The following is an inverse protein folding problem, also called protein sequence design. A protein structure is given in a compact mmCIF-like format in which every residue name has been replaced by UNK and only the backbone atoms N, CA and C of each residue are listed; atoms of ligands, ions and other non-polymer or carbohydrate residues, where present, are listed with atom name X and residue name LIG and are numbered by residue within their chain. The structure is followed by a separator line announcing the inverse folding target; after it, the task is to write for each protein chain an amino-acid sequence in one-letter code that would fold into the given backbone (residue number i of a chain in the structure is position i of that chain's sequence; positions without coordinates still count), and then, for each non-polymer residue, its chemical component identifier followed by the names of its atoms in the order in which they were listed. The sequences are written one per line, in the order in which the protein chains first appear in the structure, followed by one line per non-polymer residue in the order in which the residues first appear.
data_IF_662352447300
#
_entry.id   IF_662352447300
#
_cell.length_a   1.000
_cell.length_b   1.000
_cell.length_c   1.000
_cell.angle_alpha   90.00
_cell.angle_beta   90.00
_cell.angle_gamma   90.00
#
_symmetry.space_group_name_H-M   'P 1'
#
loop_
_entity.id
_entity.type
_entity.pdbx_description
1 polymer ?
#
# COMPACT_ATOMS: atom_id res chain seq x y z
N UNK A 1 -14.72 3.00 13.38
CA UNK A 1 -14.09 3.30 14.73
C UNK A 1 -12.60 2.55 14.24
N UNK A 2 -11.52 2.85 15.08
CA UNK A 2 -10.32 2.54 14.72
C UNK A 2 -10.65 0.90 14.67
N UNK A 3 -11.41 0.06 15.38
CA UNK A 3 -10.92 -1.03 15.94
C UNK A 3 -12.01 -1.74 15.05
N UNK A 4 -12.73 -1.15 13.95
CA UNK A 4 -13.26 -1.77 12.80
C UNK A 4 -12.22 -1.98 11.87
N UNK A 5 -11.34 -1.16 11.82
CA UNK A 5 -10.14 -1.90 10.65
C UNK A 5 -9.26 -2.77 11.35
N UNK A 6 -8.92 -2.80 12.14
CA UNK A 6 -8.27 -4.67 12.85
C UNK A 6 -8.35 -6.01 12.34
N UNK A 7 -7.32 -6.47 11.66
CA UNK A 7 -7.60 -7.99 11.06
C UNK A 7 -7.39 -7.45 9.92
N UNK A 8 -7.55 -8.70 8.86
CA UNK A 8 -7.41 -9.38 7.75
C UNK A 8 -7.88 -9.18 6.30
N UNK A 9 -7.62 -8.06 5.38
CA UNK A 9 -8.08 -7.45 4.62
C UNK A 9 -7.76 -7.99 3.44
N UNK A 10 -8.68 -8.42 2.43
CA UNK A 10 -8.40 -8.80 0.93
C UNK A 10 -8.64 -7.78 -0.20
N UNK A 11 -6.80 -7.51 -0.82
CA UNK A 11 -7.14 -6.20 -1.65
C UNK A 11 -7.90 -6.82 -3.11
N UNK A 12 -8.90 -5.86 -3.62
CA UNK A 12 -9.36 -6.19 -4.84
C UNK A 12 -8.28 -5.38 -5.55
N UNK A 13 -7.25 -5.90 -6.87
CA UNK A 13 -6.42 -4.93 -8.13
C UNK A 13 -6.47 -5.55 -8.89
N UNK A 14 -6.32 -5.22 -10.16
CA UNK A 14 -5.97 -5.88 -11.57
C UNK A 14 -5.29 -6.99 -11.22
N UNK A 15 -5.62 -8.14 -11.99
CA UNK A 15 -4.44 -9.44 -11.81
C UNK A 15 -3.47 -9.41 -12.53
N UNK A 16 -2.51 -9.45 -12.09
CA UNK A 16 -0.81 -9.84 -13.16
C UNK A 16 -1.02 -10.94 -13.58
N UNK A 17 -1.01 -11.57 -14.84
CA UNK A 17 -1.15 -12.71 -15.38
C UNK A 17 0.18 -13.65 -14.95
N UNK A 18 1.19 -12.33 -14.62
CA UNK A 18 2.69 -13.53 -14.22
C UNK A 18 2.53 -14.29 -12.80
N UNK A 19 1.37 -13.48 -11.90
CA UNK A 19 0.84 -14.04 -10.43
C UNK A 19 0.24 -14.80 -10.57
N UNK A 20 -0.99 -14.96 -11.64
CA UNK A 20 -2.28 -15.90 -11.55
C UNK A 20 -3.13 -15.34 -10.57
N UNK A 21 -3.92 -15.93 -9.77
CA UNK A 21 -5.02 -15.64 -9.13
C UNK A 21 -4.63 -15.94 -8.02
N UNK A 22 -3.32 -15.31 -7.31
CA UNK A 22 -2.83 -14.71 -6.11
C UNK A 22 -3.82 -13.91 -5.52
N UNK A 23 -4.50 -13.94 -4.33
CA UNK A 23 -5.05 -12.81 -3.37
C UNK A 23 -3.67 -11.94 -2.61
N UNK A 24 -4.10 -10.63 -2.46
CA UNK A 24 -3.50 -9.59 -1.57
C UNK A 24 -3.89 -9.89 -0.95
N UNK A 25 -3.39 -9.44 0.63
CA UNK A 25 -4.14 -9.46 1.80
C UNK A 25 -3.44 -8.42 2.74
N UNK A 26 -4.13 -7.64 3.38
CA UNK A 26 -3.32 -6.29 4.24
C UNK A 26 -3.96 -6.98 5.80
N UNK A 27 -3.28 -6.90 6.47
CA UNK A 27 -3.92 -7.27 7.81
C UNK A 27 -3.05 -6.40 9.00
N UNK A 28 -4.23 -5.14 10.01
CA UNK A 28 -4.13 -4.57 10.24
C UNK A 28 -4.17 -4.98 11.97
N UNK A 29 -2.59 -4.61 12.51
CA UNK A 29 -2.80 -5.06 13.88
C UNK A 29 -3.23 -3.29 14.95
N UNK A 30 -3.80 -3.72 15.99
CA UNK A 30 -3.77 -2.62 17.25
C UNK A 30 -2.63 -2.53 17.68
N UNK A 31 -1.78 -2.50 16.97
CA UNK A 31 -0.22 -1.89 17.52
C UNK A 31 0.31 -0.89 17.13
N UNK A 32 1.07 0.40 17.73
CA UNK A 32 1.69 1.44 16.80
C UNK A 32 3.18 0.88 15.84
N UNK A 33 3.03 1.41 14.26
CA UNK A 33 3.99 1.04 13.78
C UNK A 33 5.31 1.84 14.48
N UNK A 34 6.81 1.43 14.04
CA UNK A 34 7.81 1.34 14.66
C UNK A 34 8.30 2.73 13.22
N UNK A 35 7.83 2.81 12.64
CA UNK A 35 8.00 3.89 11.61
C UNK A 35 7.48 5.05 11.66
N UNK A 36 5.59 5.00 12.14
CA UNK A 36 5.64 6.27 12.25
C UNK A 36 4.88 6.38 13.62
N UNK A 37 4.61 6.93 14.65
CA UNK A 37 4.08 6.98 15.96
C UNK A 37 2.89 7.61 15.27
N UNK A 38 1.96 7.89 14.46
CA UNK A 38 0.79 7.93 14.46
C UNK A 38 0.11 7.12 13.00
N UNK A 39 1.05 6.00 13.03
CA UNK A 39 0.18 4.80 12.23
C UNK A 39 0.14 3.73 12.80
N UNK A 40 -0.31 2.56 12.67
CA UNK A 40 -0.96 0.98 13.18
C UNK A 40 0.29 0.58 12.30
N UNK A 41 0.38 -0.58 12.71
CA UNK A 41 1.44 -1.72 12.23
C UNK A 41 0.39 -2.46 11.47
N UNK A 42 0.96 -2.76 9.82
CA UNK A 42 0.09 -3.78 8.88
C UNK A 42 1.22 -4.63 8.40
N UNK A 43 0.74 -5.89 7.36
CA UNK A 43 1.32 -6.73 6.93
C UNK A 43 0.16 -6.94 5.69
N UNK A 44 1.05 -6.40 4.49
CA UNK A 44 0.42 -6.40 2.82
C UNK A 44 1.47 -8.08 2.69
N UNK A 45 0.47 -8.70 2.70
CA UNK A 45 0.74 -10.03 1.89
C UNK A 45 0.57 -10.00 0.22
N UNK A 46 1.44 -9.84 -0.60
CA UNK A 46 1.46 -10.23 -2.26
C UNK A 46 2.38 -11.20 -1.97
N UNK A 47 1.75 -11.89 -3.62
CA UNK A 47 2.19 -13.08 -4.04
C UNK A 47 3.42 -14.39 -2.79
N UNK A 48 2.48 -14.52 -1.52
CA UNK A 48 2.91 -15.50 -0.56
C UNK A 48 4.49 -14.55 0.30
N UNK A 49 4.70 -13.63 0.01
CA UNK A 49 5.10 -12.89 0.63
C UNK A 49 5.18 -11.41 1.45
N UNK A 50 5.36 -11.81 3.07
CA UNK A 50 4.70 -11.02 3.84
C UNK A 50 5.87 -9.76 3.59
N UNK A 51 4.96 -8.29 3.85
CA UNK A 51 6.02 -6.99 3.67
C UNK A 51 5.04 -6.26 5.02
N UNK A 52 5.88 -5.65 5.82
CA UNK A 52 5.91 -4.90 6.80
C UNK A 52 5.26 -3.79 6.25
N UNK A 53 4.52 -3.04 6.72
CA UNK A 53 3.83 -1.67 6.45
C UNK A 53 3.15 -0.77 7.28
N UNK A 54 2.80 0.30 7.42
CA UNK A 54 1.78 1.63 8.13
C UNK A 54 0.45 1.34 7.87
N UNK A 55 -0.43 1.56 8.36
CA UNK A 55 -1.42 2.32 7.67
C UNK A 55 -1.56 3.65 9.05
N UNK A 56 -2.88 5.03 8.36
CA UNK A 56 -3.02 5.63 9.01
C UNK A 56 -4.57 5.87 9.08
N UNK A 57 -4.98 5.85 10.37
CA UNK A 57 -6.25 6.05 10.75
C UNK A 57 -6.53 7.29 11.05
N UNK A 58 -7.66 7.92 9.81
CA UNK A 58 -8.21 8.95 10.00
C UNK A 58 -9.41 9.24 10.72
N UNK A 59 -9.70 9.65 12.40
CA UNK A 59 -10.70 9.86 13.21
C UNK A 59 -11.37 10.16 12.85
N UNK A 60 -11.84 11.93 11.93
CA UNK A 60 -12.67 12.44 11.51
C UNK A 60 -13.70 11.71 10.62
N UNK A 61 -13.02 11.33 9.45
CA UNK A 61 -13.71 10.43 8.35
C UNK A 61 -13.75 8.90 8.40
N UNK A 62 -13.16 8.61 9.59
CA UNK A 62 -13.66 6.99 9.94
C UNK A 62 -12.46 6.37 8.74
N UNK A 63 -12.13 6.77 7.79
CA UNK A 63 -10.54 6.03 7.16
C UNK A 63 -9.54 5.71 7.17
N UNK A 64 -9.24 4.49 6.72
CA UNK A 64 -7.77 4.61 6.54
C UNK A 64 -6.87 4.34 5.43
N UNK A 65 -5.60 4.99 5.79
CA UNK A 65 -4.77 4.91 4.39
C UNK A 65 -3.47 4.35 3.89
N UNK A 66 -2.62 4.29 3.32
CA UNK A 66 -1.98 3.53 2.77
C UNK A 66 -0.29 4.51 2.33
N UNK A 67 0.30 4.60 3.60
CA UNK A 67 1.09 5.86 3.36
C UNK A 67 1.98 5.39 2.10
N UNK A 68 2.04 6.60 1.00
CA UNK A 68 2.96 6.21 0.06
C UNK A 68 3.58 7.76 -0.88
N UNK A 69 5.03 7.35 -1.16
CA UNK A 69 5.63 8.51 -1.74
C UNK A 69 5.13 8.51 -3.10
N UNK A 70 5.15 9.94 -3.63
CA UNK A 70 5.39 10.23 -5.06
C UNK A 70 6.62 10.06 -5.80
N UNK A 71 6.54 9.40 -6.59
CA UNK A 71 8.50 9.26 -7.52
C UNK A 71 8.50 9.88 -8.69
N UNK A 72 9.06 11.04 -8.84
CA UNK A 72 9.46 12.00 -9.94
C UNK A 72 10.07 10.88 -11.34
N UNK A 73 8.84 10.23 -11.75
CA UNK A 73 8.91 9.84 -12.61
C UNK A 73 8.72 10.52 -14.60
N UNK A 74 9.59 11.48 -14.75
CA UNK A 74 9.43 11.99 -16.07
C UNK A 74 8.33 11.56 -16.93
N UNK A 75 7.85 10.15 -16.78
CA UNK A 75 7.29 9.12 -18.09
C UNK A 75 6.19 9.23 -17.06
N UNK A 76 5.23 9.27 -16.05
CA UNK A 76 4.30 8.59 -15.28
C UNK A 76 4.20 8.88 -13.91
N UNK A 77 3.10 9.74 -13.28
CA UNK A 77 2.79 9.85 -12.09
C UNK A 77 2.60 8.27 -11.16
N UNK A 78 3.74 7.96 -10.58
CA UNK A 78 3.75 6.25 -9.73
C UNK A 78 3.58 7.05 -8.48
N UNK A 79 2.93 6.24 -7.80
CA UNK A 79 3.13 6.36 -5.98
C UNK A 79 3.81 5.11 -5.49
N UNK A 80 4.70 5.19 -4.51
CA UNK A 80 5.20 3.54 -4.22
C UNK A 80 5.23 3.57 -2.68
N UNK A 81 4.61 2.45 -2.35
CA UNK A 81 5.17 2.07 -0.55
C UNK A 81 6.57 1.48 -0.48
N UNK A 82 7.24 2.69 0.26
CA UNK A 82 8.34 1.22 0.84
C UNK A 82 8.42 0.13 1.96
N UNK A 83 8.68 -0.92 1.63
CA UNK A 83 8.88 -2.16 2.19
C UNK A 83 9.68 -2.14 3.75
N UNK A 84 9.59 -2.86 4.68
CA UNK A 84 10.32 -2.54 5.90
C UNK A 84 11.17 -3.94 5.63
N UNK A 85 12.93 -3.72 5.49
CA UNK A 85 13.72 -4.25 4.75
C UNK A 85 14.83 -3.49 4.06
N UNK A 86 14.84 -2.34 4.28
CA UNK A 86 15.53 -1.46 3.54
C UNK A 86 16.09 -0.77 5.16
N UNK A 87 17.70 -0.91 5.17
CA UNK A 87 18.04 -0.18 6.53
C UNK A 87 17.73 0.98 6.84
N UNK A 88 17.15 1.67 5.94
CA UNK A 88 16.12 3.04 6.40
C UNK A 88 15.17 3.16 7.03
N UNK A 89 15.31 3.80 7.76
CA UNK A 89 13.73 3.70 9.19
C UNK A 89 13.15 4.86 9.12
N UNK A 90 13.43 5.90 7.84
CA UNK A 90 12.75 6.99 6.95
C UNK A 90 12.55 6.76 5.46
N UNK A 91 11.59 7.40 5.63
CA UNK A 91 10.94 7.85 4.38
C UNK A 91 11.31 8.49 3.02
N UNK A 92 11.47 8.43 2.10
CA UNK A 92 12.00 9.34 1.63
C UNK A 92 11.48 10.40 0.47
N UNK A 93 11.45 11.49 1.24
CA UNK A 93 10.82 12.62 0.90
C UNK A 93 9.66 12.57 1.36
N UNK A 94 8.50 12.97 1.08
CA UNK A 94 7.14 14.04 1.04
C UNK A 94 6.46 12.01 1.60
N UNK A 95 5.73 12.17 1.96
CA UNK A 95 4.85 11.35 1.94
C UNK A 95 3.40 11.87 1.60
N UNK A 96 2.92 11.14 0.92
CA UNK A 96 1.51 11.67 0.11
C UNK A 96 0.58 10.30 0.27
N UNK A 97 -0.47 10.64 0.46
CA UNK A 97 -1.74 9.90 1.10
C UNK A 97 -2.38 9.33 -0.20
N UNK A 98 -2.44 8.70 -1.31
CA UNK A 98 -3.21 8.57 -2.79
C UNK A 98 -4.15 7.51 -2.56
N UNK A 99 -3.77 6.50 -1.31
CA UNK A 99 -4.87 5.48 -1.23
C UNK A 99 -5.61 5.71 0.10
N UNK A 100 -6.43 5.86 0.07
CA UNK A 100 -7.73 6.26 1.68
C UNK A 100 -9.27 5.37 1.12
N UNK A 101 -9.05 4.21 1.81
CA UNK A 101 -9.97 3.53 2.09
C UNK A 101 -11.18 3.78 3.28
N UNK A 102 -12.39 3.98 2.55
CA UNK A 102 -13.88 4.53 2.73
C UNK A 102 -14.93 3.34 2.96
N UNK A 103 -14.99 3.03 4.32
CA UNK A 103 -16.38 1.86 4.41
C UNK A 103 -17.54 2.28 3.76
N UNK A 104 -18.21 1.60 2.91
CA UNK A 104 -19.18 1.41 2.15
C UNK A 104 -20.19 0.56 2.32
N UNK A 105 -21.14 0.93 3.84
CA UNK A 105 -21.80 -0.18 4.23
C UNK A 105 -22.94 -1.20 3.29
N UNK A 106 -23.57 -0.37 1.66
CA UNK A 106 -24.06 -0.95 1.07
C UNK A 106 -23.20 -2.06 0.14
N UNK A 107 -22.45 -1.90 -0.07
CA UNK A 107 -21.14 -2.66 -0.34
C UNK A 107 -20.19 -4.34 0.14
N UNK A 108 -20.61 -4.14 1.26
CA UNK A 108 -19.76 -4.45 2.26
C UNK A 108 -18.31 -4.81 1.70
N UNK A 109 -17.72 -3.63 1.69
CA UNK A 109 -16.63 -3.32 0.65
C UNK A 109 -16.31 -2.11 1.31
N UNK A 110 -14.63 -1.87 1.19
CA UNK A 110 -14.31 -0.14 1.61
C UNK A 110 -13.56 0.27 0.19
N UNK A 111 -13.57 1.38 -0.30
CA UNK A 111 -13.50 1.47 -1.69
C UNK A 111 -12.39 2.07 -1.73
N UNK A 112 -11.12 2.28 -2.60
CA UNK A 112 -10.10 3.61 -2.70
C UNK A 112 -10.57 4.62 -3.23
N UNK A 113 -10.47 5.85 -2.49
CA UNK A 113 -10.47 6.89 -2.80
C UNK A 113 -9.37 7.34 -3.79
N UNK A 114 -9.38 7.71 -4.86
CA UNK A 114 -8.02 7.27 -5.86
C UNK A 114 -8.19 6.42 -7.05
N UNK A 115 -9.60 5.85 -6.77
CA UNK A 115 -10.34 4.64 -8.02
C UNK A 115 -10.74 5.59 -9.22
N UNK A 116 -10.02 4.73 -10.62
CA UNK A 116 -10.29 5.83 -12.13
C UNK A 116 -11.06 6.40 -12.32
N UNK A 117 -11.72 7.25 -11.75
CA UNK A 117 -12.98 8.16 -11.80
C UNK A 117 -12.41 9.18 -11.66
N UNK A 118 -11.74 9.79 -11.82
CA UNK A 118 -11.00 11.25 -11.63
C UNK A 118 -9.43 10.99 -12.99
N UNK A 119 -9.09 11.96 -13.83
CA UNK A 119 -8.16 11.91 -14.64
C UNK A 119 -6.48 12.15 -13.82
N UNK A 120 -6.67 12.38 -12.76
CA UNK A 120 -5.63 13.16 -11.70
C UNK A 120 -5.02 11.64 -10.89
N UNK A 121 -5.78 10.82 -10.75
CA UNK A 121 -5.52 9.99 -8.98
C UNK A 121 -4.54 8.44 -9.51
N UNK A 122 -4.00 8.78 -8.51
CA UNK A 122 -3.24 7.27 -8.42
C UNK A 122 -4.03 5.63 -8.33
N UNK A 123 -3.74 5.10 -9.67
CA UNK A 123 -4.40 4.14 -10.14
C UNK A 123 -4.06 2.65 -9.36
N UNK A 124 -2.70 2.66 -9.11
CA UNK A 124 -2.03 1.50 -8.26
C UNK A 124 -0.79 1.52 -7.32
N UNK A 125 -0.09 1.04 -6.73
CA UNK A 125 0.91 0.75 -5.98
C UNK A 125 1.50 0.30 -6.16
N UNK A 126 3.28 0.24 -6.03
CA UNK A 126 4.16 -0.20 -6.13
C UNK A 126 4.81 -0.65 -4.70
N UNK A 127 5.30 -1.93 -4.64
CA UNK A 127 6.70 -1.86 -3.66
C UNK A 127 7.34 -2.07 -3.80
N UNK A 128 8.59 -0.76 -3.58
CA UNK A 128 9.96 -0.88 -3.66
C UNK A 128 11.09 -0.95 -2.51
N UNK A 129 11.85 -1.87 -2.50
CA UNK A 129 13.39 -1.87 -1.90
C UNK A 129 14.63 -0.92 -2.46
N UNK A 130 14.95 0.06 -1.36
CA UNK A 130 16.13 0.92 -1.61
C UNK A 130 17.15 0.62 -0.64
N UNK A 131 18.44 0.59 -1.53
CA UNK A 131 19.51 0.17 -0.42
C UNK A 131 19.51 1.29 0.25
N UNK A 132 19.32 2.61 -0.03
CA UNK A 132 19.86 3.39 0.14
C UNK A 132 19.03 5.00 0.08
N UNK A 133 19.02 5.80 0.46
CA UNK A 133 18.13 7.20 0.03
C UNK A 133 17.86 7.59 -1.47
N UNK A 134 19.33 7.02 -2.27
CA UNK A 134 19.22 7.26 -3.62
C UNK A 134 19.54 6.08 -4.49
N UNK A 135 19.50 4.93 -4.16
CA UNK A 135 19.79 3.24 -5.04
C UNK A 135 18.60 2.40 -4.82
N UNK A 136 18.14 2.26 -5.69
CA UNK A 136 16.92 1.32 -5.61
C UNK A 136 17.40 0.08 -5.74
N UNK A 137 17.11 -1.06 -5.20
CA UNK A 137 17.54 -2.40 -5.38
C UNK A 137 17.13 -3.28 -6.25
N UNK A 138 18.35 -3.81 -6.58
CA UNK A 138 18.83 -4.28 -8.27
C UNK A 138 19.13 -6.07 -7.70
N UNK A 139 18.36 -7.06 -8.73
CA UNK A 139 19.00 -7.78 -9.09
C UNK A 139 20.33 -8.44 -9.21
N UNK A 140 21.29 -9.13 -9.62
CA UNK A 140 22.71 -9.36 -9.94
C UNK A 140 23.22 -9.14 -11.02
N UNK A 141 21.74 -8.78 -12.09
CA UNK A 141 21.71 -8.54 -13.39
C UNK A 141 21.85 -6.81 -13.72
N UNK A 142 21.70 -5.73 -12.48
CA UNK A 142 21.66 -4.65 -11.99
C UNK A 142 19.90 -4.52 -12.80
N UNK A 143 19.07 -4.74 -12.48
CA UNK A 143 17.36 -4.88 -13.08
C UNK A 143 16.59 -4.70 -11.23
N UNK A 144 16.00 -3.33 -11.69
CA UNK A 144 15.86 -2.87 -10.56
C UNK A 144 14.41 -3.89 -10.11
N UNK A 145 14.70 -4.00 -9.04
CA UNK A 145 13.72 -4.97 -7.84
C UNK A 145 12.34 -4.59 -7.61
N UNK A 146 11.19 -4.87 -8.42
CA UNK A 146 9.69 -4.06 -8.09
C UNK A 146 9.05 -5.22 -7.27
N UNK A 147 9.06 -5.61 -6.20
CA UNK A 147 8.51 -6.77 -5.39
C UNK A 147 6.99 -7.24 -5.23
N UNK A 148 6.38 -5.52 -5.02
CA UNK A 148 4.80 -5.77 -5.77
C UNK A 148 4.37 -4.90 -6.35
N UNK A 149 3.32 -4.84 -7.39
CA UNK A 149 2.84 -4.55 -8.27
C UNK A 149 1.29 -4.35 -8.26
N UNK A 150 0.54 -3.49 -7.76
CA UNK A 150 -0.94 -3.72 -7.36
C UNK A 150 -1.58 -2.98 -8.60
N UNK A 151 -1.71 -2.92 -9.65
CA UNK A 151 -2.19 -1.90 -10.41
C UNK A 151 -3.79 -1.77 -10.69
N UNK A 152 -4.98 -0.68 -10.83
CA UNK A 152 -6.03 -0.58 -10.82
C UNK A 152 -6.45 -1.15 -9.19
N UNK A 153 -6.48 -0.35 -8.13
CA UNK A 153 -6.95 -0.75 -6.38
C UNK A 153 -8.15 -0.65 -6.54
N UNK A 154 -9.35 -1.18 -6.68
CA UNK A 154 -10.93 -0.95 -6.11
C UNK A 154 -10.87 -0.80 -5.01
N UNK A 155 -10.88 -2.01 -3.86
CA UNK A 155 -11.48 -2.00 -2.63
C UNK A 155 -11.01 -2.96 -1.96
N UNK A 156 -11.00 -3.11 -0.35
CA UNK A 156 -10.68 -3.86 0.43
C UNK A 156 -11.88 -4.66 0.86
N UNK A 157 -12.21 -5.72 0.91
CA UNK A 157 -12.81 -6.72 1.99
C UNK A 157 -12.31 -7.18 3.32
N UNK A 158 -13.29 -7.07 4.18
CA UNK A 158 -12.62 -7.94 5.32
C UNK A 158 -12.71 -9.36 4.96
N UNK A 159 -11.68 -10.53 5.18
CA UNK A 159 -11.92 -11.88 4.89
C UNK A 159 -12.49 -12.43 6.28
N UNK A 160 -13.40 -12.88 6.30
CA UNK A 160 -14.28 -13.82 7.17
C UNK A 160 -13.56 -14.81 7.90
#
# INVERSE_FOLDING_TARGET
PQSFWIGKWSIKHRALRALGRRPTYLTIYNERSGRSPQGLKAVLEFNHTEYEIFVIYNRTTGTISIPAQSVDDPTKTNYVIYLVGTDSQQLLGKVDVPFTFQWDPDFDHATAKGATFEHTKATGMKGIGYKDELHQNTDAQGNKIVPIVMDDIEYIRRVQ
#
